data_IF_080738121946
#
_entry.id   IF_080738121946
#
_cell.length_a   1.000
_cell.length_b   1.000
_cell.length_c   1.000
_cell.angle_alpha   90.00
_cell.angle_beta   90.00
_cell.angle_gamma   90.00
#
_symmetry.space_group_name_H-M   'P 1'
#
loop_
_entity.id
_entity.type
_entity.pdbx_description
1 polymer ?
#
# COMPACT_ATOMS: atom_id res chain seq x y z
N UNK A 1 -42.87 19.97 45.28
CA UNK A 1 -41.57 20.36 44.93
C UNK A 1 -40.61 19.36 44.36
N UNK A 2 -41.09 18.14 44.69
CA UNK A 2 -39.98 16.77 45.07
C UNK A 2 -39.51 16.42 42.81
N UNK A 3 -40.87 16.37 42.21
CA UNK A 3 -40.73 16.22 40.69
C UNK A 3 -40.00 16.75 40.16
N UNK A 4 -40.02 18.14 40.08
CA UNK A 4 -39.11 18.63 38.87
C UNK A 4 -37.46 18.76 39.71
N UNK A 5 -37.50 18.33 41.05
CA UNK A 5 -35.88 18.11 41.11
C UNK A 5 -35.36 16.13 40.80
N UNK A 6 -36.33 15.42 40.64
CA UNK A 6 -35.99 14.14 40.31
C UNK A 6 -35.59 14.13 38.60
N UNK A 7 -36.50 14.75 38.14
CA UNK A 7 -36.43 14.98 36.57
C UNK A 7 -35.29 16.12 36.74
N UNK A 8 -34.56 16.72 36.98
CA UNK A 8 -33.95 17.39 36.74
C UNK A 8 -32.19 16.64 36.69
N UNK A 9 -32.60 15.25 38.18
CA UNK A 9 -31.37 14.66 38.13
C UNK A 9 -31.13 13.28 37.34
N UNK A 10 -32.10 12.81 36.59
CA UNK A 10 -32.50 11.76 35.53
C UNK A 10 -31.54 12.43 34.53
N UNK A 11 -32.11 13.72 34.32
CA UNK A 11 -31.98 14.36 33.19
C UNK A 11 -30.61 14.59 32.47
N UNK A 12 -29.88 14.73 33.94
CA UNK A 12 -28.49 14.91 34.03
C UNK A 12 -27.69 13.87 33.93
N UNK A 13 -27.97 12.82 34.75
CA UNK A 13 -27.41 11.43 34.56
C UNK A 13 -27.54 10.69 33.32
N UNK A 14 -28.20 11.01 32.35
CA UNK A 14 -28.93 10.53 31.31
C UNK A 14 -28.19 11.36 30.20
N UNK A 15 -27.34 12.45 30.23
CA UNK A 15 -26.94 13.59 29.67
C UNK A 15 -25.18 13.06 29.79
N UNK A 16 -25.36 12.81 30.85
CA UNK A 16 -23.37 12.21 31.36
C UNK A 16 -23.83 10.93 30.58
N UNK A 17 -24.14 9.97 30.88
CA UNK A 17 -23.98 8.62 30.24
C UNK A 17 -23.82 8.69 28.70
N UNK A 18 -24.81 9.08 27.97
CA UNK A 18 -24.24 10.07 26.50
C UNK A 18 -22.88 10.48 26.17
N UNK A 19 -22.38 11.46 26.91
CA UNK A 19 -21.52 11.99 26.95
C UNK A 19 -20.02 10.64 27.04
N UNK A 20 -20.63 9.83 28.29
CA UNK A 20 -19.53 9.11 28.30
C UNK A 20 -19.32 7.92 27.08
N UNK A 21 -20.69 7.48 27.11
CA UNK A 21 -20.58 6.29 25.23
C UNK A 21 -19.98 7.25 24.21
N UNK A 22 -20.39 8.65 23.94
CA UNK A 22 -19.66 9.35 22.58
C UNK A 22 -18.11 9.56 22.80
N UNK A 23 -17.85 9.79 24.05
CA UNK A 23 -16.26 9.72 24.35
C UNK A 23 -15.78 8.53 23.76
N UNK A 24 -16.21 7.22 23.99
CA UNK A 24 -15.62 6.35 24.10
C UNK A 24 -15.46 5.69 22.43
N UNK A 25 -16.87 6.16 22.06
CA UNK A 25 -16.98 5.46 20.58
C UNK A 25 -15.39 6.35 19.68
N UNK A 26 -15.84 7.53 20.20
CA UNK A 26 -14.46 8.16 19.62
C UNK A 26 -13.35 7.86 19.56
N UNK A 27 -13.12 7.79 21.06
CA UNK A 27 -11.70 7.02 21.07
C UNK A 27 -11.07 5.02 20.33
N UNK A 28 -12.53 4.82 20.44
CA UNK A 28 -12.32 3.53 19.41
C UNK A 28 -12.38 3.41 18.10
N UNK A 29 -12.63 4.64 17.77
CA UNK A 29 -12.53 5.09 16.16
C UNK A 29 -11.32 5.51 15.63
N UNK A 30 -10.67 6.20 17.13
CA UNK A 30 -9.35 6.61 16.33
C UNK A 30 -8.30 5.38 16.86
N UNK A 31 -8.53 4.82 17.89
CA UNK A 31 -7.52 3.19 17.81
C UNK A 31 -7.51 2.36 16.39
N UNK A 32 -9.11 2.23 15.92
CA UNK A 32 -9.14 1.35 14.93
C UNK A 32 -8.44 1.93 13.78
N UNK A 33 -8.78 3.47 13.50
CA UNK A 33 -7.97 4.30 12.28
C UNK A 33 -6.23 3.80 12.73
N UNK A 34 -5.67 4.31 13.70
CA UNK A 34 -4.58 3.51 14.02
C UNK A 34 -4.00 2.14 13.37
N UNK A 35 -4.86 1.38 14.10
CA UNK A 35 -4.67 -0.13 13.62
C UNK A 35 -4.71 -0.30 11.99
N UNK A 36 -5.46 0.59 11.08
CA UNK A 36 -5.91 0.40 10.27
C UNK A 36 -4.44 0.82 8.98
N UNK A 37 -4.31 2.10 9.44
CA UNK A 37 -3.10 2.89 9.03
C UNK A 37 -1.81 1.83 8.72
N UNK A 38 -1.47 1.23 10.36
CA UNK A 38 -0.13 0.61 9.97
C UNK A 38 -0.66 -1.05 9.21
N UNK A 39 -1.66 -1.62 9.05
CA UNK A 39 -1.90 -2.56 7.98
C UNK A 39 -1.59 -2.38 6.59
N UNK A 40 -2.16 -0.92 6.33
CA UNK A 40 -2.01 0.12 5.07
C UNK A 40 -0.39 0.28 4.94
N UNK A 41 0.05 0.83 6.10
CA UNK A 41 1.85 0.96 5.65
C UNK A 41 2.19 -0.30 5.34
N UNK A 42 2.16 -1.64 5.65
CA UNK A 42 2.63 -2.86 5.45
C UNK A 42 2.29 -3.06 4.13
N UNK A 43 0.98 -3.12 4.09
CA UNK A 43 0.66 -3.58 2.29
C UNK A 43 1.48 -2.56 1.33
N UNK A 44 1.28 -1.07 1.74
CA UNK A 44 1.75 -0.44 0.78
C UNK A 44 3.48 -0.47 0.60
N UNK A 45 4.46 -1.14 1.24
CA UNK A 45 5.39 -1.56 1.73
C UNK A 45 5.52 -2.89 0.69
N UNK A 46 4.86 -3.97 1.27
CA UNK A 46 5.28 -5.07 0.02
C UNK A 46 4.48 -5.01 -1.21
N UNK A 47 3.83 -3.72 -1.95
CA UNK A 47 3.29 -4.01 -3.03
C UNK A 47 4.52 -3.06 -3.63
N UNK A 48 5.61 -2.30 -3.16
CA UNK A 48 6.52 -1.72 -3.42
C UNK A 48 7.75 -2.57 -3.43
N UNK A 49 8.10 -3.86 -2.71
CA UNK A 49 8.72 -4.75 -3.20
C UNK A 49 8.46 -6.00 -4.09
N UNK A 50 7.04 -5.61 -4.38
CA UNK A 50 7.15 -6.61 -5.58
C UNK A 50 7.23 -5.65 -6.61
N UNK A 51 6.89 -4.44 -6.75
CA UNK A 51 7.59 -3.73 -8.01
C UNK A 51 8.92 -3.90 -8.31
N UNK A 52 10.31 -3.86 -7.13
CA UNK A 52 11.43 -3.90 -6.62
C UNK A 52 11.53 -5.31 -7.94
N UNK A 53 10.69 -6.63 -7.39
CA UNK A 53 11.35 -7.33 -8.04
C UNK A 53 10.63 -7.99 -9.42
N UNK A 54 9.77 -7.37 -9.75
CA UNK A 54 9.37 -7.05 -11.25
C UNK A 54 10.29 -6.27 -12.25
N UNK A 55 11.19 -5.30 -11.46
CA UNK A 55 11.98 -4.57 -12.10
C UNK A 55 13.65 -5.16 -12.00
N UNK A 56 13.73 -6.53 -11.34
CA UNK A 56 15.14 -7.11 -11.41
C UNK A 56 14.93 -8.24 -12.53
N UNK A 57 13.66 -8.46 -13.24
CA UNK A 57 14.46 -9.61 -14.31
C UNK A 57 15.02 -8.65 -15.56
N UNK A 58 16.49 -9.25 -15.48
CA UNK A 58 16.99 -9.12 -17.06
C UNK A 58 17.69 -9.85 -17.07
N UNK A 59 18.32 -9.56 -18.55
CA UNK A 59 19.43 -10.46 -19.71
C UNK A 59 20.23 -9.56 -19.35
N UNK A 60 21.75 -10.32 -19.63
CA UNK A 60 22.56 -8.90 -20.05
C UNK A 60 23.24 -10.23 -21.14
N UNK A 61 23.34 -9.22 -22.21
CA UNK A 61 23.95 -9.28 -23.29
C UNK A 61 25.18 -8.45 -23.67
N UNK A 62 26.08 -9.32 -23.64
CA UNK A 62 27.17 -8.96 -24.39
C UNK A 62 27.81 -8.51 -25.73
N UNK A 63 27.88 -7.12 -25.71
CA UNK A 63 28.34 -6.30 -27.35
C UNK A 63 29.53 -7.21 -28.08
N UNK A 64 29.59 -7.48 -29.42
CA UNK A 64 31.03 -7.35 -30.19
C UNK A 64 32.00 -5.78 -29.66
N UNK A 65 33.26 -6.50 -29.28
CA UNK A 65 34.30 -5.27 -29.38
C UNK A 65 34.10 -3.85 -30.50
N UNK A 66 33.65 -3.97 -31.26
CA UNK A 66 33.96 -3.57 -32.65
C UNK A 66 32.57 -2.57 -33.01
N UNK A 67 31.62 -2.42 -32.11
CA UNK A 67 30.35 -1.31 -32.50
C UNK A 67 30.88 0.08 -32.08
N UNK A 68 30.44 0.64 -33.50
CA UNK A 68 29.73 1.92 -33.37
C UNK A 68 28.93 2.56 -32.40
N UNK A 69 29.20 4.23 -31.92
CA UNK A 69 27.61 4.42 -31.20
C UNK A 69 26.35 4.26 -31.96
N UNK A 70 26.09 5.13 -33.22
CA UNK A 70 25.88 4.33 -34.34
C UNK A 70 24.75 3.23 -33.86
N UNK A 71 25.55 2.11 -33.86
CA UNK A 71 25.06 0.95 -33.94
C UNK A 71 24.57 0.45 -32.63
N UNK A 72 25.43 0.62 -31.94
CA UNK A 72 25.05 0.40 -30.32
C UNK A 72 23.98 0.78 -29.88
N UNK A 73 23.28 1.98 -30.39
CA UNK A 73 21.75 2.73 -30.63
C UNK A 73 20.84 2.42 -31.20
N UNK A 74 21.48 1.62 -32.37
CA UNK A 74 20.21 0.44 -33.52
C UNK A 74 19.97 -0.16 -32.77
N UNK A 75 20.99 -1.21 -31.71
CA UNK A 75 20.67 -2.65 -31.50
C UNK A 75 19.89 -2.31 -30.20
N UNK A 76 19.77 -1.46 -29.03
CA UNK A 76 19.19 -1.12 -28.08
C UNK A 76 17.89 -0.88 -28.62
N UNK A 77 17.76 0.41 -29.26
CA UNK A 77 16.13 0.15 -30.02
C UNK A 77 15.67 -1.06 -30.91
N UNK A 78 16.42 -1.56 -31.75
CA UNK A 78 15.92 -2.81 -31.84
C UNK A 78 15.13 -3.90 -31.15
N UNK A 79 15.72 -3.98 -29.42
CA UNK A 79 15.83 -5.05 -28.93
C UNK A 79 14.53 -4.58 -27.66
N UNK A 80 14.33 -3.66 -27.56
CA UNK A 80 13.05 -2.50 -27.18
C UNK A 80 11.91 -2.84 -27.63
N UNK A 81 11.98 -2.88 -29.18
CA UNK A 81 10.99 -3.48 -29.91
C UNK A 81 10.37 -4.78 -29.68
N UNK A 82 10.99 -5.48 -29.24
CA UNK A 82 10.91 -7.09 -28.96
C UNK A 82 9.82 -7.26 -28.24
N UNK A 83 8.93 -8.03 -28.47
CA UNK A 83 7.75 -8.62 -27.62
C UNK A 83 8.55 -9.22 -26.18
N UNK A 84 7.83 -8.38 -25.00
CA UNK A 84 8.56 -8.98 -23.57
C UNK A 84 9.26 -7.83 -23.20
N UNK A 85 9.79 -7.22 -23.72
CA UNK A 85 11.10 -6.56 -23.69
C UNK A 85 10.41 -4.69 -22.48
N UNK A 86 10.91 -4.57 -21.87
CA UNK A 86 10.46 -3.42 -20.81
C UNK A 86 10.94 -2.67 -21.28
N UNK A 87 12.65 -2.62 -20.77
CA UNK A 87 13.56 -1.48 -20.56
C UNK A 87 15.09 -2.06 -21.14
N UNK A 88 15.42 -1.41 -21.57
CA UNK A 88 16.96 -1.65 -22.57
C UNK A 88 17.64 -0.23 -21.51
N UNK A 89 19.23 -1.19 -21.01
CA UNK A 89 20.06 0.09 -20.53
C UNK A 89 21.43 -0.81 -20.85
N UNK A 90 21.79 0.33 -21.12
CA UNK A 90 23.68 -0.09 -22.36
C UNK A 90 24.22 0.10 -20.60
N UNK A 91 25.46 -0.73 -21.04
CA UNK A 91 26.23 -1.01 -19.87
C UNK A 91 28.03 -0.83 -20.77
N UNK A 92 28.19 0.34 -19.97
CA UNK A 92 29.97 0.08 -20.53
C UNK A 92 30.76 -0.42 -19.77
N UNK A 93 31.93 -1.13 -20.33
CA UNK A 93 32.93 -2.14 -19.88
C UNK A 93 33.63 -1.54 -18.84
N UNK A 94 33.75 -0.22 -18.73
CA UNK A 94 34.17 0.80 -17.98
C UNK A 94 33.04 0.93 -16.73
N UNK A 95 31.98 1.08 -16.72
CA UNK A 95 30.97 0.87 -16.14
C UNK A 95 30.68 -0.22 -14.85
N UNK A 96 30.52 -1.67 -15.68
CA UNK A 96 30.76 -3.25 -15.35
C UNK A 96 31.91 -3.32 -14.76
N UNK A 97 33.10 -3.02 -15.20
CA UNK A 97 34.45 -3.62 -14.37
C UNK A 97 34.24 -2.15 -13.17
N UNK A 98 33.85 -1.21 -12.79
CA UNK A 98 33.77 -0.28 -11.57
C UNK A 98 33.04 -1.05 -10.72
N UNK A 99 31.29 -1.89 -11.49
CA UNK A 99 30.99 -2.10 -10.08
C UNK A 99 30.93 -3.61 -9.70
N UNK A 100 31.75 -4.24 -10.18
CA UNK A 100 32.13 -5.31 -10.13
C UNK A 100 33.68 -5.00 -9.07
N UNK A 101 34.56 -4.10 -9.31
CA UNK A 101 35.41 -3.92 -8.23
C UNK A 101 34.69 -3.39 -6.81
N UNK A 102 33.39 -2.32 -6.77
CA UNK A 102 32.88 -2.10 -5.66
C UNK A 102 32.45 -3.33 -5.01
N UNK A 103 31.50 -4.49 -5.67
CA UNK A 103 31.04 -5.50 -5.34
C UNK A 103 31.86 -6.78 -4.48
N UNK A 104 33.26 -6.63 -4.91
CA UNK A 104 34.36 -7.52 -4.80
C UNK A 104 35.26 -6.83 -3.55
N UNK A 105 35.02 -5.53 -3.42
CA UNK A 105 36.03 -4.67 -2.53
C UNK A 105 37.08 -5.22 -3.09
N UNK A 106 37.92 -5.11 -4.16
CA UNK A 106 39.46 -5.71 -5.03
C UNK A 106 39.35 -4.42 -5.61
N UNK A 107 41.20 -4.21 -5.22
CA UNK A 107 41.44 -3.11 -6.83
C UNK A 107 41.96 -3.37 -7.78
N UNK A 108 41.43 -4.12 -8.91
CA UNK A 108 42.29 -4.38 -10.15
C UNK A 108 43.06 -3.29 -11.33
N UNK A 109 44.06 -3.77 -11.44
CA UNK A 109 44.46 -2.61 -12.17
C UNK A 109 43.45 -2.48 -13.52
N UNK A 110 43.35 -1.16 -14.06
CA UNK A 110 42.40 -0.89 -15.04
C UNK A 110 42.85 -1.51 -16.38
N UNK A 111 44.19 -1.60 -17.17
CA UNK A 111 44.94 -2.00 -17.80
C UNK A 111 44.40 -3.96 -18.37
N UNK A 112 43.77 -4.59 -16.89
CA UNK A 112 43.16 -5.89 -17.31
C UNK A 112 41.58 -5.88 -17.25
N UNK A 113 40.72 -4.96 -17.71
CA UNK A 113 39.47 -5.31 -17.84
C UNK A 113 39.32 -6.18 -18.97
N UNK A 114 38.46 -7.37 -18.44
CA UNK A 114 38.27 -8.41 -19.41
C UNK A 114 37.50 -8.55 -19.94
N UNK A 115 36.03 -7.25 -19.56
CA UNK A 115 34.82 -6.98 -19.74
C UNK A 115 34.39 -6.49 -21.12
N UNK A 116 33.10 -6.84 -21.80
CA UNK A 116 33.18 -6.15 -23.07
C UNK A 116 31.79 -5.11 -22.64
N UNK A 117 31.09 -4.10 -23.39
CA UNK A 117 29.69 -3.35 -23.72
C UNK A 117 28.87 -4.36 -23.11
N UNK A 118 27.82 -3.66 -22.35
CA UNK A 118 27.14 -5.32 -22.49
C UNK A 118 25.56 -4.57 -22.48
N UNK A 119 24.10 -4.81 -22.82
CA UNK A 119 23.02 -4.54 -22.65
C UNK A 119 22.30 -5.23 -21.32
N UNK A 120 21.94 -4.70 -20.49
CA UNK A 120 20.97 -5.11 -19.38
C UNK A 120 19.26 -4.92 -19.93
N UNK A 121 19.02 -5.82 -20.63
CA UNK A 121 17.49 -6.46 -20.82
C UNK A 121 16.68 -6.73 -20.11
N UNK A 122 15.81 -5.62 -19.44
CA UNK A 122 14.67 -5.86 -18.38
C UNK A 122 13.50 -6.48 -19.21
N UNK A 123 12.70 -7.36 -18.66
CA UNK A 123 11.79 -8.00 -19.31
C UNK A 123 10.20 -8.11 -18.51
N UNK A 124 9.24 -8.76 -18.89
CA UNK A 124 7.83 -8.63 -17.52
C UNK A 124 7.66 -9.71 -17.18
N UNK A 125 8.12 -10.97 -17.75
CA UNK A 125 7.61 -11.74 -17.71
C UNK A 125 8.26 -13.44 -17.82
N UNK A 126 8.84 -14.38 -16.92
CA UNK A 126 9.33 -15.34 -17.55
C UNK A 126 9.25 -16.37 -18.50
N UNK A 127 8.00 -16.34 -18.72
CA UNK A 127 7.61 -17.03 -20.10
C UNK A 127 7.86 -16.81 -21.64
N UNK A 128 8.16 -15.22 -21.27
CA UNK A 128 8.70 -14.91 -22.37
C UNK A 128 10.23 -14.67 -22.64
N UNK A 129 10.79 -14.56 -21.57
CA UNK A 129 12.34 -14.94 -21.63
C UNK A 129 13.14 -16.13 -22.59
N UNK A 130 12.51 -16.89 -22.75
CA UNK A 130 12.96 -18.01 -23.73
C UNK A 130 12.79 -17.65 -25.24
N UNK A 131 11.79 -16.63 -25.47
CA UNK A 131 11.89 -16.29 -26.85
C UNK A 131 13.11 -15.02 -26.98
N UNK A 132 12.95 -14.05 -25.91
CA UNK A 132 13.88 -12.51 -25.69
C UNK A 132 15.11 -13.46 -26.18
N UNK A 133 15.15 -14.32 -25.20
CA UNK A 133 16.91 -15.05 -25.48
C UNK A 133 16.94 -15.54 -26.56
N UNK A 134 16.30 -16.38 -27.58
CA UNK A 134 16.68 -17.11 -28.86
C UNK A 134 16.84 -15.67 -29.67
N UNK A 135 15.90 -14.77 -29.78
CA UNK A 135 16.32 -13.27 -30.40
C UNK A 135 17.53 -12.97 -30.08
N UNK A 136 17.79 -13.34 -28.88
CA UNK A 136 19.37 -11.97 -28.50
C UNK A 136 20.10 -12.52 -29.07
N UNK A 137 20.33 -14.88 -28.63
CA UNK A 137 21.38 -15.39 -29.25
C UNK A 137 21.43 -15.13 -31.16
N UNK A 138 20.23 -15.06 -31.56
CA UNK A 138 20.05 -14.91 -32.72
C UNK A 138 20.99 -13.84 -33.64
N UNK A 139 21.18 -12.51 -32.77
CA UNK A 139 21.29 -11.22 -33.14
C UNK A 139 23.11 -11.26 -33.38
N UNK A 140 23.54 -10.86 -34.89
CA UNK A 140 24.60 -11.14 -34.92
C UNK A 140 25.56 -10.17 -34.10
N UNK A 141 25.73 -9.24 -33.96
CA UNK A 141 25.70 -7.90 -33.00
C UNK A 141 26.31 -8.38 -31.02
N UNK A 142 25.27 -9.56 -31.18
CA UNK A 142 25.50 -10.09 -29.52
C UNK A 142 26.64 -11.34 -29.74
N UNK A 143 27.64 -11.04 -28.53
CA UNK A 143 28.62 -12.12 -28.72
C UNK A 143 28.25 -13.19 -27.95
N UNK A 144 27.44 -12.95 -26.56
CA UNK A 144 26.96 -13.91 -25.74
C UNK A 144 25.79 -13.37 -25.01
N UNK A 145 25.04 -14.11 -24.25
CA UNK A 145 23.52 -13.83 -23.43
C UNK A 145 23.81 -14.59 -22.18
N UNK A 146 23.72 -13.88 -21.17
CA UNK A 146 24.00 -14.47 -19.72
C UNK A 146 22.77 -13.90 -19.00
N UNK A 147 21.91 -15.62 -18.59
CA UNK A 147 20.77 -15.93 -18.30
C UNK A 147 21.14 -16.32 -16.77
N UNK A 148 21.03 -15.74 -15.36
CA UNK A 148 20.89 -16.28 -14.04
C UNK A 148 19.43 -16.56 -13.87
N UNK A 149 19.12 -18.23 -14.44
CA UNK A 149 18.13 -18.90 -14.10
C UNK A 149 17.63 -18.94 -12.70
N UNK A 150 18.95 -19.19 -12.07
CA UNK A 150 18.86 -19.26 -10.29
C UNK A 150 17.93 -18.44 -9.57
N UNK A 151 18.66 -16.99 -10.09
CA UNK A 151 18.26 -16.11 -9.47
C UNK A 151 17.15 -15.55 -9.81
N UNK A 152 16.76 -15.67 -11.27
CA UNK A 152 15.12 -15.17 -11.60
C UNK A 152 14.32 -16.46 -11.20
N UNK A 153 13.92 -17.52 -10.50
CA UNK A 153 13.74 -18.41 -9.84
C UNK A 153 13.56 -18.42 -8.88
N UNK A 154 14.39 -17.72 -8.19
CA UNK A 154 14.90 -17.48 -6.50
C UNK A 154 13.47 -16.08 -6.65
N UNK A 155 13.53 -14.69 -7.40
CA UNK A 155 12.67 -13.65 -7.48
C UNK A 155 11.46 -14.29 -8.03
N UNK A 156 11.60 -15.07 -8.76
CA UNK A 156 9.63 -15.56 -8.70
C UNK A 156 9.33 -16.47 -7.55
N UNK A 157 9.82 -16.95 -6.85
CA UNK A 157 8.90 -17.88 -5.39
C UNK A 157 9.09 -16.36 -4.40
N UNK A 158 10.07 -15.43 -4.53
CA UNK A 158 9.97 -14.41 -3.52
C UNK A 158 8.81 -13.46 -3.92
N UNK A 159 8.39 -13.20 -5.17
CA UNK A 159 7.37 -12.37 -5.48
C UNK A 159 5.82 -13.68 -5.34
N UNK A 160 5.84 -14.72 -5.43
CA UNK A 160 4.65 -15.33 -5.03
C UNK A 160 4.33 -15.54 -3.72
N UNK A 161 5.46 -15.15 -2.76
CA UNK A 161 4.94 -15.11 -1.52
C UNK A 161 4.39 -13.98 -0.75
N UNK A 162 4.97 -12.60 -1.63
CA UNK A 162 4.58 -11.50 -1.43
C UNK A 162 3.24 -11.15 -1.70
N UNK A 163 3.01 -12.03 -3.01
CA UNK A 163 1.46 -11.91 -3.26
C UNK A 163 0.80 -12.67 -2.55
N UNK A 164 0.80 -14.20 -2.22
CA UNK A 164 0.42 -14.63 -0.99
C UNK A 164 -0.08 -13.77 0.18
N UNK A 165 0.96 -12.96 0.91
CA UNK A 165 1.27 -12.31 1.92
C UNK A 165 0.19 -11.26 2.07
N UNK A 166 0.64 -10.55 0.49
CA UNK A 166 -0.49 -9.30 0.38
C UNK A 166 -1.54 -9.36 0.37
N UNK A 167 -2.38 -10.86 0.01
CA UNK A 167 -3.50 -10.87 -0.39
C UNK A 167 -4.44 -11.51 0.82
N UNK A 168 -3.36 -12.35 1.97
CA UNK A 168 -3.92 -12.70 3.26
C UNK A 168 -4.10 -11.65 4.36
N UNK A 169 -2.91 -10.49 3.96
CA UNK A 169 -3.55 -9.30 5.00
C UNK A 169 -4.71 -8.88 4.61
N UNK A 170 -5.02 -8.33 2.75
CA UNK A 170 -5.90 -7.47 3.13
C UNK A 170 -7.12 -8.42 3.35
N UNK A 171 -6.99 -9.60 3.20
CA UNK A 171 -8.70 -10.46 3.64
C UNK A 171 -8.96 -10.86 5.61
N UNK A 172 -7.65 -10.64 5.59
CA UNK A 172 -7.63 -10.94 7.68
C UNK A 172 -7.32 -10.11 7.77
N UNK A 173 -6.78 -8.63 7.66
CA UNK A 173 -6.32 -8.07 8.17
C UNK A 173 -7.26 -6.30 8.12
N UNK A 174 -7.09 -5.57 6.73
CA UNK A 174 -7.30 -4.68 6.34
C UNK A 174 -9.26 -4.54 6.04
N UNK A 175 -9.42 -5.67 5.54
CA UNK A 175 -11.05 -5.82 5.34
C UNK A 175 -11.62 -5.70 6.08
N UNK A 176 -11.28 -6.65 7.96
CA UNK A 176 -12.07 -6.95 8.42
C UNK A 176 -11.86 -5.32 9.59
N UNK A 177 -10.82 -4.86 9.34
CA UNK A 177 -10.56 -3.20 10.11
C UNK A 177 -11.46 -2.16 9.36
N UNK A 178 -11.81 -2.22 8.31
CA UNK A 178 -12.91 -1.10 7.49
C UNK A 178 -14.08 -1.71 7.80
N UNK A 179 -14.01 -3.28 8.23
CA UNK A 179 -15.94 -3.84 8.79
C UNK A 179 -15.98 -3.73 10.03
N UNK A 180 -14.91 -3.49 10.88
CA UNK A 180 -15.36 -2.97 12.02
C UNK A 180 -15.05 -1.55 12.46
N UNK A 181 -14.64 -0.89 11.70
CA UNK A 181 -15.01 0.78 11.64
C UNK A 181 -16.50 1.11 11.27
N UNK A 182 -16.77 0.57 9.84
CA UNK A 182 -18.65 0.36 10.04
C UNK A 182 -19.03 0.19 11.16
N UNK A 183 -18.82 -1.24 11.36
CA UNK A 183 -19.61 -1.48 12.99
C UNK A 183 -19.82 -0.74 13.78
N UNK A 184 -18.93 -0.10 14.64
CA UNK A 184 -18.55 0.79 15.39
C UNK A 184 -19.37 2.10 14.92
N UNK A 185 -18.79 2.77 13.95
CA UNK A 185 -19.91 3.52 13.05
C UNK A 185 -21.28 3.82 12.86
N UNK A 186 -21.71 2.39 12.93
CA UNK A 186 -22.90 1.90 12.69
C UNK A 186 -24.04 2.11 13.96
N UNK A 187 -23.31 1.35 14.63
CA UNK A 187 -23.50 1.60 16.67
C UNK A 187 -23.87 2.73 16.96
N UNK A 188 -22.80 3.79 16.72
CA UNK A 188 -23.06 4.72 16.99
C UNK A 188 -24.31 5.20 16.73
N UNK A 189 -24.64 5.49 15.43
CA UNK A 189 -25.93 6.11 14.50
C UNK A 189 -27.19 5.78 15.32
N UNK A 190 -27.10 3.97 15.33
CA UNK A 190 -28.03 3.33 15.92
C UNK A 190 -28.84 3.73 17.26
N UNK A 191 -27.71 3.75 18.04
CA UNK A 191 -28.10 4.39 19.41
C UNK A 191 -28.68 5.80 19.64
N UNK A 192 -27.88 7.13 18.53
CA UNK A 192 -29.01 8.14 18.51
C UNK A 192 -30.11 8.48 17.48
N UNK A 193 -30.16 7.16 16.50
CA UNK A 193 -31.33 6.90 16.37
C UNK A 193 -32.43 6.22 17.15
N UNK A 194 -32.25 5.45 18.26
CA UNK A 194 -33.28 5.18 18.89
C UNK A 194 -33.40 5.92 20.01
N UNK A 195 -32.62 6.83 20.53
CA UNK A 195 -32.59 8.11 21.24
C UNK A 195 -33.66 9.09 20.39
N UNK A 196 -33.76 9.13 19.02
CA UNK A 196 -34.46 10.53 18.58
C UNK A 196 -35.75 9.93 18.13
N UNK A 197 -35.93 8.37 17.65
CA UNK A 197 -37.27 7.68 17.84
C UNK A 197 -38.47 7.86 18.83
N UNK A 198 -37.84 8.28 20.16
CA UNK A 198 -39.06 8.54 21.56
C UNK A 198 -39.04 9.30 21.56
N UNK A 199 -38.97 10.71 20.63
CA UNK A 199 -39.17 11.70 20.73
C UNK A 199 -39.56 12.18 19.24
N UNK A 200 -39.55 11.73 17.84
CA UNK A 200 -40.43 11.65 16.62
C UNK A 200 -40.65 10.63 16.31
N UNK A 201 -41.64 9.96 16.08
CA UNK A 201 -41.87 9.04 15.14
C UNK A 201 -41.78 8.91 13.78
N UNK A 202 -40.49 9.24 13.44
CA UNK A 202 -40.12 9.50 11.55
C UNK A 202 -38.85 8.38 11.60
N UNK A 203 -38.47 7.60 11.33
CA UNK A 203 -37.70 6.72 10.98
C UNK A 203 -37.07 7.37 9.89
N UNK A 204 -37.23 7.64 8.68
CA UNK A 204 -36.32 8.50 8.19
C UNK A 204 -35.48 9.66 8.45
N UNK A 205 -36.55 10.95 9.18
CA UNK A 205 -35.59 11.77 9.62
C UNK A 205 -34.74 11.79 11.00
N UNK A 206 -35.30 10.77 11.58
CA UNK A 206 -34.22 10.27 13.06
C UNK A 206 -33.42 9.64 12.07
N UNK A 207 -33.21 8.43 11.95
CA UNK A 207 -31.75 7.83 10.88
C UNK A 207 -30.67 9.11 10.16
N UNK A 208 -31.61 10.10 8.99
CA UNK A 208 -30.61 11.28 8.66
C UNK A 208 -30.14 11.93 10.06
N UNK A 209 -30.68 12.45 10.82
CA UNK A 209 -30.29 12.97 11.79
C UNK A 209 -28.98 12.77 12.59
N UNK A 210 -29.23 10.85 13.01
CA UNK A 210 -28.95 10.82 13.96
C UNK A 210 -27.11 10.24 13.30
N UNK A 211 -27.32 9.84 11.69
CA UNK A 211 -26.09 9.90 11.03
C UNK A 211 -25.14 11.31 11.16
N UNK A 212 -26.05 11.98 10.55
CA UNK A 212 -25.71 13.65 10.57
C UNK A 212 -24.35 13.88 11.59
N UNK A 213 -25.29 13.65 12.77
CA UNK A 213 -24.52 14.24 13.88
C UNK A 213 -23.15 13.09 14.41
N UNK A 214 -23.12 12.14 13.96
CA UNK A 214 -22.18 11.32 13.73
C UNK A 214 -21.25 11.29 12.51
N UNK A 215 -21.32 12.02 11.73
CA UNK A 215 -20.30 12.30 10.68
C UNK A 215 -19.08 12.85 10.97
N UNK A 216 -19.27 14.20 11.57
CA UNK A 216 -17.75 15.20 12.29
C UNK A 216 -16.96 14.35 13.14
N UNK A 217 -17.82 14.03 14.45
CA UNK A 217 -17.07 12.87 15.29
C UNK A 217 -15.80 11.64 14.47
N UNK A 218 -16.37 11.07 13.61
CA UNK A 218 -16.13 10.01 12.73
C UNK A 218 -14.88 10.31 12.16
N UNK A 219 -14.94 11.64 10.71
CA UNK A 219 -14.05 12.17 10.05
C UNK A 219 -12.59 12.94 11.24
N UNK A 220 -13.26 13.31 12.44
CA UNK A 220 -12.24 13.69 13.04
C UNK A 220 -11.54 12.48 13.91
N UNK A 221 -12.03 11.35 14.27
CA UNK A 221 -11.42 10.54 14.77
C UNK A 221 -10.68 10.16 13.45
N UNK A 222 -10.65 9.91 12.42
CA UNK A 222 -10.34 9.44 11.11
C UNK A 222 -8.57 10.45 11.06
N UNK A 223 -8.97 11.61 11.26
CA UNK A 223 -8.22 12.42 11.24
C UNK A 223 -7.16 12.54 12.39
N UNK A 224 -7.35 12.20 13.38
CA UNK A 224 -7.14 12.03 14.33
C UNK A 224 -5.93 10.71 14.29
N UNK A 225 -6.33 9.65 14.33
CA UNK A 225 -5.86 8.19 14.11
C UNK A 225 -4.62 8.31 13.29
N UNK A 226 -5.12 9.10 11.48
CA UNK A 226 -4.01 9.08 11.00
C UNK A 226 -2.97 9.65 11.35
N UNK A 227 -2.87 10.95 11.85
CA UNK A 227 -2.20 12.09 12.62
C UNK A 227 -1.01 11.31 13.93
N UNK A 228 -1.92 10.75 14.40
CA UNK A 228 -0.99 9.85 15.88
C UNK A 228 -0.48 8.37 14.81
N UNK A 229 -0.47 7.74 14.37
CA UNK A 229 0.09 6.75 13.14
C UNK A 229 1.32 7.25 12.87
N UNK A 230 1.53 8.59 11.53
CA UNK A 230 2.09 9.05 11.68
C UNK A 230 3.70 10.00 12.38
N UNK A 231 3.11 10.09 13.18
CA UNK A 231 4.12 10.70 14.24
C UNK A 231 4.56 9.26 14.43
N UNK A 232 3.80 8.66 15.21
CA UNK A 232 4.51 6.95 15.79
C UNK A 232 5.32 6.34 14.61
N UNK A 233 4.85 6.62 13.63
CA UNK A 233 5.71 5.55 12.21
C UNK A 233 6.89 6.11 12.05
N UNK A 234 7.01 7.35 11.83
CA UNK A 234 8.20 8.29 11.60
C UNK A 234 9.54 8.27 12.39
N UNK A 235 9.03 8.13 13.64
CA UNK A 235 9.69 7.91 15.03
C UNK A 235 10.43 6.63 14.68
N UNK A 236 9.64 5.78 14.77
CA UNK A 236 10.12 4.16 14.87
C UNK A 236 10.88 3.78 13.40
N UNK A 237 10.46 4.32 12.59
CA UNK A 237 11.18 4.20 10.68
C UNK A 237 12.50 4.23 10.44
N UNK A 238 13.01 4.89 11.97
CA UNK A 238 14.78 5.01 11.31
C UNK A 238 15.52 4.06 12.10
N UNK A 239 14.82 3.74 12.77
CA UNK A 239 15.04 1.90 13.74
C UNK A 239 15.26 1.13 12.62
N UNK A 240 14.16 1.09 12.62
CA UNK A 240 13.50 -0.48 11.27
C UNK A 240 14.24 -0.27 9.92
N UNK A 241 14.46 1.06 9.26
CA UNK A 241 15.17 0.75 8.42
C UNK A 241 17.08 0.38 8.65
N UNK A 242 17.25 0.85 10.17
CA UNK A 242 19.06 0.13 9.88
C UNK A 242 18.62 -0.74 10.42
N UNK A 243 17.63 -1.76 10.82
CA UNK A 243 17.87 -3.23 10.64
C UNK A 243 17.27 -3.63 9.18
N UNK A 244 16.63 -3.19 8.59
CA UNK A 244 16.14 -3.91 7.42
C UNK A 244 15.96 -2.57 6.05
N UNK A 245 17.10 -2.14 5.91
CA UNK A 245 16.73 -1.15 4.51
C UNK A 245 15.60 -2.26 3.50
N UNK A 246 15.99 -3.73 3.44
CA UNK A 246 15.46 -4.26 2.13
C UNK A 246 13.94 -3.80 2.40
N UNK A 247 13.03 -3.59 3.16
CA UNK A 247 11.63 -3.36 3.12
C UNK A 247 11.42 -2.37 3.01
N UNK A 248 11.95 -1.08 3.65
CA UNK A 248 11.58 0.25 3.87
C UNK A 248 11.74 0.97 2.31
N UNK A 249 11.30 0.54 1.29
CA UNK A 249 11.64 0.89 -0.01
C UNK A 249 10.78 3.16 -0.18
N UNK A 250 9.65 2.61 0.23
CA UNK A 250 9.00 3.99 -0.03
C UNK A 250 10.05 5.34 1.18
N UNK A 251 9.44 6.42 0.39
CA UNK A 251 9.19 7.30 1.17
C UNK A 251 8.24 7.93 2.45
N UNK A 252 8.55 8.32 3.10
CA UNK A 252 7.43 8.83 4.15
C UNK A 252 6.43 9.42 3.65
N UNK A 253 6.51 10.53 2.40
CA UNK A 253 5.87 10.98 1.94
C UNK A 253 4.53 10.72 0.41
N UNK A 254 5.49 9.35 -0.05
CA UNK A 254 5.17 8.29 -0.89
C UNK A 254 3.92 7.47 0.22
N UNK A 255 4.25 7.18 1.32
CA UNK A 255 3.43 6.10 2.19
C UNK A 255 2.23 7.44 2.64
N UNK A 256 2.51 8.79 3.23
CA UNK A 256 1.25 9.47 3.16
C UNK A 256 0.13 9.36 2.14
N UNK A 257 0.42 10.01 1.00
CA UNK A 257 0.06 10.12 -0.15
C UNK A 257 -1.31 9.30 0.10
N UNK A 258 -0.98 7.96 -0.13
CA UNK A 258 -1.34 6.94 -0.63
C UNK A 258 -2.74 6.50 0.48
N UNK A 259 -2.04 6.40 1.96
CA UNK A 259 -3.18 6.43 2.94
C UNK A 259 -4.12 7.26 3.69
N UNK A 260 -3.95 8.52 2.65
CA UNK A 260 -4.82 10.14 3.22
C UNK A 260 -5.80 9.99 2.13
N UNK A 261 -4.94 9.28 0.89
CA UNK A 261 -6.65 9.37 -0.18
C UNK A 261 -7.43 7.67 0.36
N UNK A 262 -6.61 6.70 0.80
CA UNK A 262 -7.23 5.46 1.38
C UNK A 262 -8.85 5.93 2.52
N UNK A 263 -8.24 6.88 3.15
CA UNK A 263 -9.08 7.02 4.29
C UNK A 263 -9.50 8.42 3.91
N UNK A 264 -9.72 9.09 3.16
CA UNK A 264 -10.77 9.55 2.39
C UNK A 264 -11.45 9.12 1.78
N UNK A 265 -11.40 7.97 1.19
CA UNK A 265 -11.93 7.37 0.03
C UNK A 265 -12.92 6.45 0.84
N UNK A 266 -12.50 5.84 2.19
CA UNK A 266 -13.70 5.35 3.43
C UNK A 266 -14.43 6.56 4.10
N UNK A 267 -13.75 7.62 4.24
CA UNK A 267 -14.68 8.92 4.75
C UNK A 267 -15.82 9.03 3.65
N UNK A 268 -15.74 9.31 2.39
CA UNK A 268 -16.87 9.49 1.36
C UNK A 268 -17.67 8.59 1.38
N UNK A 269 -17.32 7.48 1.08
CA UNK A 269 -18.06 5.93 1.40
C UNK A 269 -19.35 6.39 2.38
N UNK A 270 -18.67 6.64 3.56
CA UNK A 270 -19.54 6.58 4.74
C UNK A 270 -20.63 8.12 4.75
N UNK A 271 -20.48 9.22 4.13
CA UNK A 271 -21.19 10.50 3.55
C UNK A 271 -21.83 10.33 2.71
N UNK A 272 -21.51 9.12 1.22
CA UNK A 272 -22.53 9.00 0.56
C UNK A 272 -23.42 8.14 0.85
N UNK A 273 -23.20 7.13 1.86
CA UNK A 273 -24.28 5.92 1.55
C UNK A 273 -25.25 6.46 2.59
N UNK A 274 -26.85 6.20 2.36
CA UNK A 274 -27.99 5.96 2.36
C UNK A 274 -27.78 5.13 3.91
N UNK A 275 -27.80 5.88 4.86
CA UNK A 275 -28.45 4.74 6.14
C UNK A 275 -29.74 5.35 6.45
N UNK A 276 -30.34 3.70 6.09
CA UNK A 276 -31.68 3.55 6.52
C UNK A 276 -32.14 2.70 7.26
N UNK A 277 -32.21 3.09 9.04
CA UNK A 277 -32.26 2.41 10.15
C UNK A 277 -34.26 2.49 10.46
N UNK A 278 -34.82 1.26 10.65
CA UNK A 278 -36.16 1.19 11.26
C UNK A 278 -36.27 0.26 12.64
N UNK A 279 -37.16 0.92 13.06
CA UNK A 279 -38.07 -0.18 14.37
C UNK A 279 -38.23 -1.47 13.58
N UNK A 280 -38.03 -2.44 13.70
CA UNK A 280 -38.67 -3.60 13.51
C UNK A 280 -39.82 -4.41 14.22
N UNK A 281 -39.76 -3.20 15.85
CA UNK A 281 -40.97 -4.14 16.56
C UNK A 281 -41.43 -2.47 17.06
N UNK A 282 -42.31 -2.23 16.05
CA UNK A 282 -44.00 -1.10 16.78
C UNK A 282 -44.76 -2.35 17.51
N UNK A 283 -44.57 -2.61 18.55
CA UNK A 283 -46.01 -3.49 19.01
C UNK A 283 -46.89 -2.06 18.85
N UNK A 284 -47.63 -3.09 18.27
CA UNK A 284 -49.25 -2.06 18.22
C UNK A 284 -50.04 -2.07 19.21
N UNK A 285 -49.45 -1.14 20.22
CA UNK A 285 -51.08 -0.69 21.42
C UNK A 285 -51.79 0.35 20.25
#
# INVERSE_FOLDING_TARGET
>A
MNNNLMMKIEKNSYTKQRVKIKKKTFILLVISFIILNFFLSVLINISSVNKKIDNSYFFTADLKSELKEEEKNRIEVEILGLDGVKKVRYLSKEEAFKNLQTQLDVAIPKGENPLSDSLLIYFNKLDDAEKIQENLENNQNIKEVFVDAAFISYQEREKKFYNLLFAMMMIFLVVPSILGIYYIFYNAVAIDFLNYNDIIPDDRVNSRRAKKVNLLPFSGAALMGTLIFFNVYTYFREEIIEISSKYLILSIGEIFVVQVLAIIAINMVIWINPLRLRVLFKEES
#
